data_IF_815714476277
#
_entry.id   IF_815714476277
#
_cell.length_a   1.000
_cell.length_b   1.000
_cell.length_c   1.000
_cell.angle_alpha   90.00
_cell.angle_beta   90.00
_cell.angle_gamma   90.00
#
_symmetry.space_group_name_H-M   'P 1'
#
loop_
_entity.id
_entity.type
_entity.pdbx_description
1 polymer ?
#
# COMPACT_ATOMS: atom_id res chain seq x y z
N UNK A 1 9.08 -7.34 9.38
CA UNK A 1 8.38 -5.86 9.19
C UNK A 1 7.10 -7.12 8.68
N UNK A 2 5.45 -6.68 9.00
CA UNK A 2 4.49 -7.57 8.60
C UNK A 2 4.00 -6.74 7.70
N UNK A 3 3.27 -7.49 6.45
CA UNK A 3 2.86 -7.06 5.24
C UNK A 3 1.31 -7.37 5.37
N UNK A 4 0.28 -5.97 5.39
CA UNK A 4 -1.12 -6.75 5.09
C UNK A 4 -1.91 -6.28 3.93
N UNK A 5 -2.61 -6.81 3.49
CA UNK A 5 -3.78 -6.12 2.41
C UNK A 5 -4.53 -5.36 3.41
N UNK A 6 -4.62 -3.71 2.55
CA UNK A 6 -5.25 -2.87 3.09
C UNK A 6 -6.32 -2.14 2.28
N UNK A 7 -7.84 -1.95 2.83
CA UNK A 7 -8.56 -1.29 1.50
C UNK A 7 -8.90 0.27 2.09
N UNK A 8 -9.13 1.14 1.59
CA UNK A 8 -9.32 2.28 2.03
C UNK A 8 -9.93 3.24 0.49
N UNK A 9 -10.76 4.76 1.62
CA UNK A 9 -11.65 5.31 0.29
C UNK A 9 -10.71 6.65 -0.27
N UNK A 10 -10.55 6.40 -1.62
CA UNK A 10 -9.98 7.33 -2.65
C UNK A 10 -10.52 8.22 -2.67
N UNK A 11 -10.14 10.00 -3.14
CA UNK A 11 -10.50 10.99 -3.20
C UNK A 11 -11.87 11.03 -3.64
N UNK A 12 -12.27 10.03 -4.58
CA UNK A 12 -13.18 10.31 -5.59
C UNK A 12 -14.85 9.01 -4.86
N UNK A 13 -14.42 8.15 -3.93
CA UNK A 13 -15.35 7.58 -2.98
C UNK A 13 -15.05 6.02 -3.87
N UNK A 14 -13.85 5.74 -4.48
CA UNK A 14 -13.83 4.57 -4.58
C UNK A 14 -13.32 3.77 -3.67
N UNK A 15 -13.42 2.68 -3.40
CA UNK A 15 -12.48 1.64 -2.37
C UNK A 15 -11.49 1.31 -3.28
N UNK A 16 -9.84 1.59 -2.91
CA UNK A 16 -8.53 1.96 -3.22
C UNK A 16 -7.96 0.38 -2.60
N UNK A 17 -7.39 -0.65 -2.85
CA UNK A 17 -6.18 -1.42 -2.96
C UNK A 17 -5.33 -1.32 -2.52
N UNK A 18 -4.75 -1.47 -1.55
CA UNK A 18 -2.92 -1.36 -1.37
C UNK A 18 -2.10 -2.50 -0.04
N UNK A 19 -1.03 -2.02 0.05
CA UNK A 19 -0.94 -3.33 0.99
C UNK A 19 0.19 -1.66 1.76
N UNK A 20 -0.26 -2.41 3.32
CA UNK A 20 0.69 -1.68 4.50
C UNK A 20 1.64 -2.56 5.10
N UNK A 21 3.09 -2.20 4.91
CA UNK A 21 3.91 -2.76 5.51
C UNK A 21 4.72 -2.36 6.64
N UNK A 22 4.63 -2.78 8.31
CA UNK A 22 4.65 -2.32 9.51
C UNK A 22 6.19 -2.37 9.50
N UNK A 23 6.70 -1.81 10.33
CA UNK A 23 8.31 -2.49 11.11
C UNK A 23 7.77 -3.15 12.60
N UNK A 24 8.62 -3.51 12.51
CA UNK A 24 8.52 -4.49 13.44
C UNK A 24 9.02 -4.01 15.08
N UNK A 25 9.30 -2.61 15.27
CA UNK A 25 9.09 -1.56 16.09
C UNK A 25 8.69 -0.24 16.11
N UNK A 26 8.70 1.07 16.58
CA UNK A 26 8.16 2.04 16.58
C UNK A 26 8.52 2.44 15.50
N UNK A 27 7.37 3.20 14.56
CA UNK A 27 7.39 4.03 13.51
C UNK A 27 8.41 5.22 14.07
N UNK A 28 8.88 5.22 12.48
CA UNK A 28 9.67 6.83 12.74
C UNK A 28 9.28 7.74 11.82
N UNK A 29 8.92 7.20 10.36
CA UNK A 29 8.69 7.72 9.61
C UNK A 29 7.43 7.16 8.52
N UNK A 30 7.01 7.40 7.48
CA UNK A 30 6.14 6.89 6.34
C UNK A 30 6.74 7.05 5.14
N UNK A 31 6.32 6.31 4.14
CA UNK A 31 6.68 6.65 2.58
C UNK A 31 5.95 5.97 1.98
N UNK A 32 5.50 6.55 0.74
CA UNK A 32 4.12 6.01 -0.18
C UNK A 32 4.56 5.71 -1.33
N UNK A 33 4.11 4.30 -1.46
CA UNK A 33 4.91 3.80 -3.17
C UNK A 33 3.47 4.10 -3.99
N UNK A 34 3.94 4.43 -5.08
CA UNK A 34 2.72 5.15 -6.16
C UNK A 34 3.17 4.71 -6.91
N UNK A 35 2.63 2.93 -7.93
CA UNK A 35 2.46 2.37 -8.94
C UNK A 35 1.69 2.73 -9.44
N UNK A 36 1.99 2.77 -11.05
CA UNK A 36 1.03 3.10 -12.12
C UNK A 36 -0.41 2.28 -12.22
N UNK A 37 -1.66 3.23 -12.71
CA UNK A 37 -3.17 2.74 -12.18
C UNK A 37 -3.30 1.94 -13.34
N UNK A 38 -2.32 1.43 -14.25
CA UNK A 38 -2.61 0.35 -15.04
C UNK A 38 -1.14 -0.86 -15.05
N UNK A 39 -0.68 -0.56 -14.25
CA UNK A 39 0.44 -1.54 -13.64
C UNK A 39 0.35 -2.69 -12.60
N UNK A 40 0.06 -3.53 -12.64
CA UNK A 40 0.11 -4.53 -11.42
C UNK A 40 1.10 -3.89 -10.09
N UNK A 41 0.67 -3.95 -9.06
CA UNK A 41 1.68 -3.61 -8.09
C UNK A 41 2.25 -5.23 -8.00
N UNK A 42 1.97 -6.52 -7.87
CA UNK A 42 2.81 -7.32 -8.54
C UNK A 42 3.48 -7.29 -9.55
N UNK A 43 4.78 -6.98 -9.68
CA UNK A 43 5.85 -7.26 -11.01
C UNK A 43 5.90 -9.07 -10.45
N UNK A 44 5.75 -9.60 -11.69
CA UNK A 44 5.84 -11.01 -11.49
C UNK A 44 7.20 -11.55 -11.28
N UNK A 45 7.57 -12.69 -10.83
CA UNK A 45 8.96 -13.32 -9.95
C UNK A 45 9.82 -12.85 -11.00
#
# INVERSE_FOLDING_TARGET
MRSEKFSFEGHDGSTLSGRLDMPDGPVRATALFAHCFTCTANILP
#
